data_IF_857432873534
#
_entry.id   IF_857432873534
#
_cell.length_a   1.000
_cell.length_b   1.000
_cell.length_c   1.000
_cell.angle_alpha   90.00
_cell.angle_beta   90.00
_cell.angle_gamma   90.00
#
_symmetry.space_group_name_H-M   'P 1'
#
loop_
_entity.id
_entity.type
_entity.pdbx_description
1 polymer ?
2 polymer ?
3 polymer ?
4 polymer ?
5 non-polymer ?
6 non-polymer ?
7 non-polymer ?
8 non-polymer ?
9 non-polymer ?
10 non-polymer ?
11 non-polymer ?
12 water ?
#
loop_
_entity_poly.entity_id
_entity_poly.type
_entity_poly.pdbx_seq_one_letter_code
_entity_poly.pdbx_strand_id
2 'polydeoxyribonucleotide' '(DC)(DG)(DG)(DC)(8OG)(DT)(DA)(DC)(DG)' ?
3 'polydeoxyribonucleotide/polyribonucleotide hybrid' '(DC)(DG)(DT)(DA)C' ?
4 'polydeoxyribonucleotide' '(DG)(DC)(DC)(DG)' ?
#
# COMPACT_ATOMS: atom_id res chain seq x y z
N UNK A 10 -7.10 -24.49 -1.26
CA UNK A 10 -6.67 -23.08 -1.10
C UNK A 10 -5.32 -23.00 -0.36
N UNK A 11 -4.26 -22.53 -1.04
CA UNK A 11 -2.95 -22.40 -0.39
C UNK A 11 -2.97 -21.41 0.77
N UNK A 12 -2.01 -21.58 1.69
CA UNK A 12 -2.04 -20.77 2.91
C UNK A 12 -1.44 -19.38 2.72
N UNK A 13 -0.57 -19.19 1.73
CA UNK A 13 0.08 -17.90 1.52
C UNK A 13 -0.58 -17.15 0.37
N UNK A 14 -0.76 -15.84 0.53
CA UNK A 14 -1.48 -15.10 -0.50
C UNK A 14 -0.72 -15.10 -1.82
N UNK A 15 0.61 -15.23 -1.80
CA UNK A 15 1.39 -15.22 -3.03
C UNK A 15 1.29 -16.52 -3.82
N UNK A 16 0.57 -17.52 -3.29
CA UNK A 16 0.36 -18.80 -3.96
C UNK A 16 -0.97 -18.87 -4.68
N UNK A 17 -1.74 -17.79 -4.70
CA UNK A 17 -3.05 -17.89 -5.29
C UNK A 17 -3.37 -16.57 -5.99
N UNK A 18 -4.07 -16.61 -7.12
CA UNK A 18 -4.52 -15.36 -7.74
C UNK A 18 -5.52 -14.64 -6.86
N UNK A 19 -5.37 -13.33 -6.77
CA UNK A 19 -6.37 -12.50 -6.10
C UNK A 19 -6.71 -11.33 -7.00
N UNK A 20 -7.89 -11.34 -7.59
CA UNK A 20 -8.29 -10.27 -8.49
C UNK A 20 -8.72 -9.05 -7.70
N UNK A 21 -8.81 -7.94 -8.42
CA UNK A 21 -9.17 -6.68 -7.79
C UNK A 21 -10.61 -6.70 -7.30
N UNK A 22 -11.50 -7.20 -8.13
CA UNK A 22 -12.88 -7.33 -7.74
C UNK A 22 -13.24 -8.81 -7.63
N UNK A 23 -14.16 -9.12 -6.71
CA UNK A 23 -14.33 -10.52 -6.37
C UNK A 23 -15.77 -10.76 -5.92
N UNK A 24 -16.01 -11.87 -5.21
CA UNK A 24 -17.37 -12.36 -4.98
C UNK A 24 -17.74 -12.38 -3.52
N UNK A 25 -16.92 -11.76 -2.65
CA UNK A 25 -17.16 -11.77 -1.21
C UNK A 25 -16.84 -10.41 -0.60
N UNK A 26 -17.21 -9.36 -1.31
CA UNK A 26 -16.77 -8.01 -0.95
C UNK A 26 -17.20 -7.61 0.45
N UNK A 27 -18.49 -7.82 0.77
CA UNK A 27 -18.99 -7.48 2.09
C UNK A 27 -18.29 -8.21 3.22
N UNK A 28 -18.08 -9.51 3.04
CA UNK A 28 -17.40 -10.31 4.05
C UNK A 28 -15.96 -9.85 4.25
N UNK A 29 -15.23 -9.62 3.16
CA UNK A 29 -13.83 -9.20 3.30
C UNK A 29 -13.75 -7.82 3.94
N UNK A 30 -14.69 -6.93 3.62
CA UNK A 30 -14.64 -5.58 4.18
C UNK A 30 -14.83 -5.61 5.69
N UNK A 31 -15.70 -6.49 6.18
CA UNK A 31 -15.91 -6.60 7.62
C UNK A 31 -14.66 -7.10 8.33
N UNK A 32 -14.02 -8.13 7.77
CA UNK A 32 -12.80 -8.64 8.39
C UNK A 32 -11.69 -7.60 8.36
N UNK A 33 -11.64 -6.78 7.31
CA UNK A 33 -10.62 -5.75 7.23
C UNK A 33 -10.86 -4.63 8.25
N UNK A 34 -12.11 -4.36 8.63
CA UNK A 34 -12.34 -3.46 9.77
C UNK A 34 -11.70 -4.00 11.04
N UNK A 35 -11.89 -5.28 11.33
CA UNK A 35 -11.30 -5.83 12.54
C UNK A 35 -9.78 -5.85 12.46
N UNK A 36 -9.23 -6.04 11.25
CA UNK A 36 -7.78 -5.98 11.09
C UNK A 36 -7.25 -4.59 11.39
N UNK A 37 -7.92 -3.58 10.83
CA UNK A 37 -7.53 -2.20 11.03
C UNK A 37 -7.60 -1.83 12.50
N UNK A 38 -8.67 -2.27 13.18
CA UNK A 38 -8.83 -1.98 14.61
C UNK A 38 -7.74 -2.64 15.43
N UNK A 39 -7.39 -3.88 15.08
CA UNK A 39 -6.26 -4.54 15.74
C UNK A 39 -4.98 -3.74 15.56
N UNK A 40 -4.75 -3.19 14.37
CA UNK A 40 -3.56 -2.39 14.15
C UNK A 40 -3.53 -1.14 15.00
N UNK A 41 -4.68 -0.52 15.19
CA UNK A 41 -4.73 0.67 16.02
C UNK A 41 -4.40 0.38 17.48
N UNK A 42 -4.55 -0.88 17.90
CA UNK A 42 -4.20 -1.29 19.24
C UNK A 42 -2.82 -1.93 19.30
N UNK A 43 -2.08 -1.94 18.20
CA UNK A 43 -0.76 -2.55 18.19
C UNK A 43 -0.73 -4.06 18.16
N UNK A 44 -1.83 -4.72 17.79
CA UNK A 44 -1.85 -6.18 17.75
C UNK A 44 -1.56 -6.63 16.32
N UNK A 45 -0.26 -6.68 16.01
CA UNK A 45 0.17 -7.03 14.65
C UNK A 45 -0.26 -8.43 14.25
N UNK A 46 -0.25 -9.37 15.20
CA UNK A 46 -0.64 -10.73 14.88
C UNK A 46 -2.11 -10.85 14.49
N UNK A 47 -2.98 -10.26 15.31
CA UNK A 47 -4.41 -10.26 14.97
C UNK A 47 -4.63 -9.56 13.64
N UNK A 48 -4.01 -8.40 13.44
CA UNK A 48 -4.17 -7.67 12.17
C UNK A 48 -3.84 -8.59 11.02
N UNK A 49 -2.73 -9.33 11.13
CA UNK A 49 -2.33 -10.20 10.02
C UNK A 49 -3.37 -11.29 9.80
N UNK A 50 -3.85 -11.93 10.86
CA UNK A 50 -4.79 -13.02 10.66
C UNK A 50 -6.07 -12.51 10.01
N UNK A 51 -6.60 -11.36 10.47
CA UNK A 51 -7.82 -10.85 9.88
C UNK A 51 -7.58 -10.40 8.44
N UNK A 52 -6.42 -9.78 8.15
CA UNK A 52 -6.09 -9.44 6.76
C UNK A 52 -5.99 -10.68 5.88
N UNK A 53 -5.34 -11.73 6.40
CA UNK A 53 -5.19 -12.95 5.62
C UNK A 53 -6.53 -13.62 5.40
N UNK A 54 -7.40 -13.64 6.41
CA UNK A 54 -8.71 -14.25 6.23
C UNK A 54 -9.52 -13.48 5.20
N UNK A 55 -9.46 -12.16 5.25
CA UNK A 55 -10.13 -11.35 4.24
C UNK A 55 -9.61 -11.69 2.86
N UNK A 56 -8.28 -11.84 2.73
CA UNK A 56 -7.69 -12.07 1.43
C UNK A 56 -8.10 -13.44 0.87
N UNK A 57 -8.25 -14.43 1.74
CA UNK A 57 -8.72 -15.75 1.31
C UNK A 57 -10.08 -15.63 0.62
N UNK A 58 -10.97 -14.84 1.20
CA UNK A 58 -12.29 -14.68 0.59
C UNK A 58 -12.20 -13.98 -0.75
N UNK A 59 -11.27 -13.04 -0.89
CA UNK A 59 -11.10 -12.38 -2.18
C UNK A 59 -10.68 -13.35 -3.27
N UNK A 60 -10.00 -14.44 -2.91
CA UNK A 60 -9.47 -15.40 -3.86
C UNK A 60 -10.46 -16.51 -4.20
N UNK A 61 -11.60 -16.56 -3.53
CA UNK A 61 -12.58 -17.61 -3.80
C UNK A 61 -13.28 -17.37 -5.13
N UNK A 62 -13.73 -18.44 -5.79
CA UNK A 62 -14.33 -18.29 -7.12
C UNK A 62 -15.80 -17.94 -7.10
N UNK A 63 -16.45 -17.88 -5.93
CA UNK A 63 -17.87 -17.60 -5.85
C UNK A 63 -18.20 -17.15 -4.44
N UNK A 64 -19.41 -16.63 -4.21
CA UNK A 64 -19.78 -16.17 -2.87
C UNK A 64 -19.87 -17.29 -1.85
N UNK A 65 -19.37 -17.02 -0.65
CA UNK A 65 -19.69 -17.85 0.51
C UNK A 65 -21.14 -17.60 0.89
N UNK A 66 -21.94 -18.66 0.93
CA UNK A 66 -23.33 -18.60 1.34
C UNK A 66 -23.64 -19.39 2.60
N UNK A 67 -22.77 -20.31 2.99
CA UNK A 67 -23.02 -21.14 4.17
C UNK A 67 -21.71 -21.31 4.93
N UNK A 68 -21.85 -21.44 6.25
CA UNK A 68 -20.69 -21.56 7.12
C UNK A 68 -19.84 -22.77 6.76
N UNK A 69 -20.46 -23.84 6.26
CA UNK A 69 -19.70 -25.02 5.90
C UNK A 69 -18.68 -24.75 4.80
N UNK A 70 -18.89 -23.73 3.98
CA UNK A 70 -17.93 -23.39 2.93
C UNK A 70 -16.62 -22.88 3.49
N UNK A 71 -16.55 -22.51 4.77
CA UNK A 71 -15.29 -22.06 5.36
C UNK A 71 -14.43 -23.21 5.87
N UNK A 72 -15.02 -24.40 6.03
CA UNK A 72 -14.26 -25.55 6.52
C UNK A 72 -13.07 -25.80 5.61
N UNK A 73 -11.90 -25.96 6.21
CA UNK A 73 -10.72 -26.23 5.42
C UNK A 73 -10.04 -25.01 4.84
N UNK A 74 -10.68 -23.81 4.91
CA UNK A 74 -9.99 -22.61 4.39
C UNK A 74 -8.95 -22.13 5.40
N UNK A 75 -7.76 -21.79 4.96
CA UNK A 75 -6.75 -21.28 5.89
C UNK A 75 -7.14 -19.93 6.46
N UNK A 76 -6.75 -19.71 7.71
CA UNK A 76 -6.87 -18.46 8.43
C UNK A 76 -8.29 -18.23 8.94
N UNK A 77 -9.18 -19.23 8.80
CA UNK A 77 -10.50 -19.16 9.40
C UNK A 77 -10.56 -20.07 10.61
N UNK A 78 -10.55 -19.47 11.79
CA UNK A 78 -10.82 -20.18 13.02
C UNK A 78 -12.10 -19.72 13.66
N UNK A 79 -12.15 -19.84 14.98
CA UNK A 79 -13.39 -19.54 15.70
C UNK A 79 -13.83 -18.09 15.46
N UNK A 80 -12.90 -17.15 15.53
CA UNK A 80 -13.28 -15.73 15.52
C UNK A 80 -13.71 -15.27 14.12
N UNK A 81 -12.87 -15.50 13.11
CA UNK A 81 -13.23 -15.07 11.76
C UNK A 81 -14.46 -15.81 11.26
N UNK A 82 -14.63 -17.08 11.65
CA UNK A 82 -15.80 -17.83 11.21
C UNK A 82 -17.07 -17.28 11.85
N UNK A 83 -16.98 -16.84 13.10
CA UNK A 83 -18.15 -16.28 13.76
C UNK A 83 -18.55 -14.96 13.13
N UNK A 84 -17.57 -14.12 12.77
CA UNK A 84 -17.87 -12.89 12.05
C UNK A 84 -18.66 -13.21 10.78
N UNK A 85 -18.18 -14.17 9.99
CA UNK A 85 -18.85 -14.50 8.74
C UNK A 85 -20.24 -15.06 9.03
N UNK A 86 -20.35 -15.94 10.03
CA UNK A 86 -21.64 -16.54 10.35
C UNK A 86 -22.68 -15.48 10.66
N UNK A 87 -22.29 -14.48 11.47
CA UNK A 87 -23.24 -13.42 11.81
C UNK A 87 -23.63 -12.60 10.59
N UNK A 88 -22.65 -12.31 9.71
CA UNK A 88 -22.99 -11.58 8.49
C UNK A 88 -23.94 -12.39 7.62
N UNK A 89 -23.74 -13.70 7.54
CA UNK A 89 -24.60 -14.55 6.70
C UNK A 89 -25.99 -14.65 7.30
N UNK A 90 -26.09 -14.73 8.62
CA UNK A 90 -27.39 -14.94 9.27
C UNK A 90 -28.17 -13.66 9.46
N UNK A 91 -27.49 -12.52 9.65
CA UNK A 91 -28.16 -11.28 10.02
C UNK A 91 -27.81 -10.07 9.18
N UNK A 92 -26.84 -10.17 8.27
CA UNK A 92 -26.44 -9.03 7.47
C UNK A 92 -25.49 -8.08 8.16
N UNK A 93 -25.19 -8.30 9.44
CA UNK A 93 -24.38 -7.40 10.24
C UNK A 93 -23.71 -8.24 11.31
N UNK A 94 -22.51 -7.82 11.70
CA UNK A 94 -21.74 -8.44 12.77
C UNK A 94 -21.61 -7.44 13.90
N UNK A 95 -22.13 -7.79 15.08
CA UNK A 95 -22.21 -6.81 16.16
C UNK A 95 -20.83 -6.29 16.54
N UNK A 96 -19.83 -7.17 16.57
CA UNK A 96 -18.48 -6.72 16.90
C UNK A 96 -17.97 -5.70 15.89
N UNK A 97 -18.20 -5.95 14.60
CA UNK A 97 -17.75 -5.02 13.56
C UNK A 97 -18.46 -3.68 13.73
N UNK A 98 -19.78 -3.71 13.96
CA UNK A 98 -20.52 -2.45 14.09
C UNK A 98 -20.06 -1.68 15.32
N UNK A 99 -19.76 -2.40 16.41
CA UNK A 99 -19.27 -1.75 17.62
C UNK A 99 -17.95 -1.04 17.36
N UNK A 100 -17.03 -1.69 16.63
CA UNK A 100 -15.79 -1.03 16.25
C UNK A 100 -16.08 0.21 15.42
N UNK A 101 -16.93 0.08 14.41
CA UNK A 101 -17.18 1.17 13.47
C UNK A 101 -17.63 2.44 14.17
N UNK A 102 -18.52 2.32 15.15
CA UNK A 102 -19.05 3.51 15.79
C UNK A 102 -18.23 3.96 16.99
N UNK A 103 -17.17 3.24 17.35
CA UNK A 103 -16.42 3.60 18.53
C UNK A 103 -15.60 4.88 18.31
N UNK A 104 -15.52 5.69 19.36
CA UNK A 104 -14.73 6.92 19.32
C UNK A 104 -13.26 6.60 19.04
N UNK A 105 -12.74 5.55 19.67
CA UNK A 105 -11.35 5.16 19.47
C UNK A 105 -11.06 4.85 18.00
N UNK A 106 -11.87 4.01 17.38
CA UNK A 106 -11.63 3.62 16.00
C UNK A 106 -11.73 4.82 15.06
N UNK A 107 -12.81 5.62 15.21
CA UNK A 107 -13.02 6.72 14.29
C UNK A 107 -11.91 7.75 14.40
N UNK A 108 -11.43 8.02 15.61
CA UNK A 108 -10.39 9.03 15.77
C UNK A 108 -9.03 8.52 15.32
N UNK A 109 -8.69 7.28 15.66
CA UNK A 109 -7.44 6.69 15.17
C UNK A 109 -7.42 6.62 13.64
N UNK A 110 -8.56 6.26 13.03
CA UNK A 110 -8.64 6.28 11.59
C UNK A 110 -8.41 7.69 11.04
N UNK A 111 -9.12 8.69 11.61
CA UNK A 111 -8.93 10.08 11.18
C UNK A 111 -7.48 10.52 11.30
N UNK A 112 -6.85 10.23 12.44
CA UNK A 112 -5.51 10.75 12.67
C UNK A 112 -4.46 10.01 11.82
N UNK A 113 -4.54 8.67 11.76
CA UNK A 113 -3.54 7.93 11.00
C UNK A 113 -3.65 8.16 9.50
N UNK A 114 -4.80 8.62 9.02
CA UNK A 114 -4.94 8.99 7.61
C UNK A 114 -4.18 10.25 7.25
N UNK A 115 -3.69 11.00 8.24
CA UNK A 115 -2.90 12.20 7.99
C UNK A 115 -1.50 11.77 7.59
N UNK A 116 -0.99 12.37 6.51
CA UNK A 116 0.39 12.18 6.08
C UNK A 116 1.32 12.77 7.14
N UNK A 117 2.18 11.92 7.72
CA UNK A 117 3.06 12.32 8.80
C UNK A 117 2.63 11.82 10.16
N UNK A 118 1.47 11.18 10.25
CA UNK A 118 0.93 10.66 11.51
C UNK A 118 0.79 9.16 11.41
N UNK A 119 1.48 8.41 12.27
CA UNK A 119 1.29 6.98 12.39
C UNK A 119 0.48 6.60 13.61
N UNK A 120 0.37 5.27 13.82
CA UNK A 120 -0.42 4.76 14.94
C UNK A 120 0.09 5.32 16.26
N UNK A 121 1.40 5.31 16.46
CA UNK A 121 1.94 5.78 17.73
C UNK A 121 1.59 7.24 17.98
N UNK A 122 1.70 8.08 16.96
CA UNK A 122 1.41 9.51 17.18
C UNK A 122 -0.08 9.70 17.44
N UNK A 123 -0.91 9.06 16.60
CA UNK A 123 -2.36 9.11 16.75
C UNK A 123 -2.78 8.68 18.14
N UNK A 124 -2.19 7.59 18.62
CA UNK A 124 -2.58 7.06 19.91
C UNK A 124 -2.23 8.05 21.02
N UNK A 125 -1.09 8.73 20.91
CA UNK A 125 -0.69 9.68 21.95
C UNK A 125 -1.61 10.89 21.95
N UNK A 126 -1.97 11.39 20.77
CA UNK A 126 -2.95 12.47 20.66
C UNK A 126 -4.30 12.04 21.24
N UNK A 127 -4.75 10.83 20.91
CA UNK A 127 -5.99 10.29 21.46
C UNK A 127 -5.96 10.32 22.99
N UNK A 128 -4.87 9.80 23.57
CA UNK A 128 -4.77 9.77 25.03
C UNK A 128 -4.71 11.17 25.61
N UNK A 129 -4.19 12.14 24.87
CA UNK A 129 -4.17 13.52 25.33
C UNK A 129 -5.54 14.19 25.26
N UNK A 130 -6.53 13.52 24.68
CA UNK A 130 -7.86 14.07 24.58
C UNK A 130 -8.20 14.65 23.23
N UNK A 131 -7.25 14.64 22.29
CA UNK A 131 -7.52 15.21 20.97
C UNK A 131 -8.41 14.29 20.16
N UNK A 132 -9.33 14.90 19.37
CA UNK A 132 -10.33 14.12 18.64
C UNK A 132 -10.54 14.57 17.19
N UNK A 133 -10.27 15.83 16.82
CA UNK A 133 -10.61 16.34 15.50
C UNK A 133 -9.40 16.98 14.85
N UNK A 134 -9.50 17.19 13.54
CA UNK A 134 -8.41 17.86 12.83
C UNK A 134 -8.22 19.29 13.34
N UNK A 135 -9.32 19.95 13.71
CA UNK A 135 -9.18 21.30 14.23
C UNK A 135 -8.51 21.32 15.61
N UNK A 136 -8.74 20.29 16.44
CA UNK A 136 -7.95 20.16 17.65
C UNK A 136 -6.47 20.20 17.33
N UNK A 137 -6.06 19.56 16.22
CA UNK A 137 -4.66 19.55 15.86
C UNK A 137 -4.22 20.89 15.31
N UNK A 138 -5.08 21.54 14.52
CA UNK A 138 -4.73 22.82 13.94
C UNK A 138 -4.58 23.89 15.01
N UNK A 139 -5.39 23.83 16.06
CA UNK A 139 -5.33 24.79 17.17
C UNK A 139 -4.22 24.47 18.18
N UNK A 140 -3.08 23.96 17.71
CA UNK A 140 -1.94 23.66 18.56
C UNK A 140 -0.76 23.25 17.69
N UNK A 141 -0.38 24.08 16.70
CA UNK A 141 0.64 23.64 15.74
C UNK A 141 2.00 23.46 16.34
N UNK A 142 2.21 23.89 17.58
CA UNK A 142 3.50 23.69 18.23
C UNK A 142 3.87 22.22 18.30
N UNK A 143 2.87 21.34 18.31
CA UNK A 143 3.09 19.92 18.45
C UNK A 143 3.20 19.17 17.13
N UNK A 144 3.39 19.87 16.01
CA UNK A 144 3.37 19.23 14.70
C UNK A 144 4.71 19.36 13.99
N UNK A 145 5.10 18.28 13.32
CA UNK A 145 6.24 18.36 12.44
C UNK A 145 5.88 19.09 11.14
N UNK A 146 6.90 19.54 10.43
CA UNK A 146 6.68 20.11 9.11
C UNK A 146 5.91 19.15 8.22
N UNK A 147 6.23 17.85 8.29
CA UNK A 147 5.53 16.86 7.48
C UNK A 147 4.05 16.80 7.86
N UNK A 148 3.78 16.84 9.17
CA UNK A 148 2.40 16.78 9.66
C UNK A 148 1.65 18.06 9.33
N UNK A 149 2.34 19.20 9.39
CA UNK A 149 1.70 20.44 8.97
C UNK A 149 1.26 20.35 7.52
N UNK A 150 2.10 19.79 6.65
CA UNK A 150 1.73 19.67 5.25
C UNK A 150 0.58 18.69 5.08
N UNK A 151 0.64 17.56 5.79
CA UNK A 151 -0.43 16.59 5.69
C UNK A 151 -1.76 17.16 6.16
N UNK A 152 -1.72 18.01 7.19
CA UNK A 152 -2.94 18.61 7.70
C UNK A 152 -3.46 19.72 6.79
N UNK A 153 -2.56 20.59 6.29
CA UNK A 153 -2.98 21.63 5.34
C UNK A 153 -3.64 21.04 4.11
N UNK A 154 -3.07 19.96 3.59
CA UNK A 154 -3.54 19.34 2.35
C UNK A 154 -4.50 18.19 2.58
N UNK A 155 -4.98 18.02 3.80
CA UNK A 155 -5.71 16.79 4.14
C UNK A 155 -6.96 16.61 3.27
N UNK A 156 -7.69 17.70 3.01
CA UNK A 156 -8.91 17.58 2.24
C UNK A 156 -8.63 17.08 0.84
N UNK A 157 -7.67 17.68 0.14
CA UNK A 157 -7.31 17.21 -1.21
C UNK A 157 -6.78 15.79 -1.17
N UNK A 158 -5.98 15.47 -0.16
CA UNK A 158 -5.39 14.13 -0.10
C UNK A 158 -6.44 13.07 0.22
N UNK A 159 -7.62 13.47 0.67
CA UNK A 159 -8.72 12.53 0.92
C UNK A 159 -9.57 12.31 -0.31
N UNK A 160 -9.33 13.03 -1.37
CA UNK A 160 -10.06 12.90 -2.63
C UNK A 160 -9.40 11.81 -3.48
N UNK A 161 -10.14 10.86 -4.03
CA UNK A 161 -9.49 9.80 -4.81
C UNK A 161 -8.74 10.34 -6.01
N UNK A 162 -7.53 9.81 -6.20
CA UNK A 162 -6.77 10.05 -7.41
C UNK A 162 -7.36 9.18 -8.50
N UNK A 163 -7.58 9.76 -9.67
CA UNK A 163 -8.23 9.05 -10.76
C UNK A 163 -7.20 8.70 -11.82
N UNK A 164 -7.54 7.75 -12.68
CA UNK A 164 -6.61 7.32 -13.72
C UNK A 164 -6.25 8.47 -14.68
N UNK A 165 -7.16 9.44 -14.90
CA UNK A 165 -6.80 10.62 -15.70
C UNK A 165 -5.73 11.47 -15.01
N UNK A 166 -5.80 11.56 -13.69
CA UNK A 166 -4.75 12.26 -12.95
C UNK A 166 -3.40 11.58 -13.20
N UNK A 167 -3.40 10.25 -13.31
CA UNK A 167 -2.14 9.52 -13.38
C UNK A 167 -1.40 9.82 -14.67
N UNK A 168 -2.12 9.84 -15.79
CA UNK A 168 -1.47 10.10 -17.07
C UNK A 168 -0.81 11.48 -17.09
N UNK A 169 -1.49 12.48 -16.53
CA UNK A 169 -0.93 13.83 -16.50
C UNK A 169 0.32 13.89 -15.64
N UNK A 170 0.26 13.27 -14.45
CA UNK A 170 1.41 13.24 -13.56
C UNK A 170 2.58 12.50 -14.20
N UNK A 171 2.30 11.41 -14.92
CA UNK A 171 3.41 10.66 -15.50
C UNK A 171 4.14 11.49 -16.55
N UNK A 172 3.38 12.30 -17.30
CA UNK A 172 4.01 13.13 -18.32
C UNK A 172 4.95 14.15 -17.68
N UNK A 173 4.52 14.80 -16.59
CA UNK A 173 5.40 15.81 -16.01
C UNK A 173 6.59 15.15 -15.34
N UNK A 174 6.43 13.95 -14.78
CA UNK A 174 7.57 13.27 -14.17
C UNK A 174 8.58 12.86 -15.25
N UNK A 175 8.09 12.33 -16.35
CA UNK A 175 9.00 11.98 -17.44
C UNK A 175 9.76 13.19 -17.97
N UNK A 176 9.10 14.34 -18.03
CA UNK A 176 9.76 15.54 -18.53
C UNK A 176 10.94 15.90 -17.63
N UNK A 177 10.72 15.90 -16.31
CA UNK A 177 11.79 16.24 -15.39
C UNK A 177 12.87 15.17 -15.40
N UNK A 178 12.45 13.91 -15.43
CA UNK A 178 13.40 12.80 -15.45
C UNK A 178 14.29 12.86 -16.70
N UNK A 179 13.70 13.18 -17.86
CA UNK A 179 14.47 13.26 -19.09
C UNK A 179 15.52 14.36 -19.09
N UNK A 180 15.26 15.48 -18.39
CA UNK A 180 16.28 16.51 -18.26
C UNK A 180 17.33 16.12 -17.23
N UNK A 181 16.90 15.45 -16.17
CA UNK A 181 17.84 15.06 -15.13
C UNK A 181 18.80 14.00 -15.62
N UNK A 182 18.32 13.11 -16.49
CA UNK A 182 19.15 12.02 -16.99
C UNK A 182 18.55 11.45 -18.27
N UNK A 183 19.00 11.91 -19.42
CA UNK A 183 18.51 11.34 -20.68
C UNK A 183 18.66 9.83 -20.71
N UNK A 184 17.60 9.18 -21.20
CA UNK A 184 17.54 7.76 -21.23
C UNK A 184 16.86 7.13 -20.02
N UNK A 185 16.64 7.88 -18.96
CA UNK A 185 16.01 7.29 -17.78
C UNK A 185 14.55 7.05 -18.09
N UNK A 186 13.99 6.03 -17.44
CA UNK A 186 12.61 5.60 -17.69
C UNK A 186 11.79 5.76 -16.43
N UNK A 187 10.48 5.89 -16.63
CA UNK A 187 9.52 6.06 -15.55
C UNK A 187 8.48 4.96 -15.72
N UNK A 188 8.27 4.16 -14.66
CA UNK A 188 7.30 3.07 -14.69
C UNK A 188 6.24 3.30 -13.61
N UNK A 189 4.98 3.23 -14.00
CA UNK A 189 3.88 3.32 -13.03
C UNK A 189 3.82 2.03 -12.22
N UNK A 190 3.80 2.18 -10.89
CA UNK A 190 3.72 1.00 -10.02
C UNK A 190 2.51 1.10 -9.11
N UNK A 191 2.60 0.53 -7.91
CA UNK A 191 1.53 0.61 -6.94
C UNK A 191 0.18 0.09 -7.46
N UNK A 192 -0.90 0.55 -6.80
CA UNK A 192 -2.22 0.01 -7.09
C UNK A 192 -2.68 0.22 -8.52
N UNK A 193 -2.28 1.34 -9.14
CA UNK A 193 -2.69 1.53 -10.53
C UNK A 193 -2.09 0.48 -11.45
N UNK A 194 -0.90 -0.03 -11.13
CA UNK A 194 -0.36 -1.09 -11.98
C UNK A 194 -1.15 -2.40 -11.80
N UNK A 195 -1.77 -2.60 -10.65
CA UNK A 195 -2.62 -3.76 -10.39
C UNK A 195 -4.00 -3.61 -10.98
N UNK A 196 -4.27 -2.48 -11.64
CA UNK A 196 -5.53 -2.24 -12.32
C UNK A 196 -6.52 -1.40 -11.58
N UNK A 197 -6.15 -0.84 -10.44
CA UNK A 197 -7.10 -0.01 -9.71
C UNK A 197 -7.49 1.20 -10.56
N UNK A 198 -8.73 1.63 -10.40
CA UNK A 198 -9.19 2.80 -11.13
C UNK A 198 -9.04 4.07 -10.32
N UNK A 199 -8.82 3.93 -9.02
CA UNK A 199 -8.55 5.05 -8.15
C UNK A 199 -7.39 4.70 -7.24
N UNK A 200 -6.97 5.69 -6.47
CA UNK A 200 -5.96 5.47 -5.45
C UNK A 200 -5.84 6.66 -4.54
N UNK A 201 -5.05 6.48 -3.49
CA UNK A 201 -4.70 7.53 -2.55
C UNK A 201 -3.45 8.29 -2.98
N UNK A 202 -2.69 7.74 -3.91
CA UNK A 202 -1.46 8.38 -4.39
C UNK A 202 -1.10 7.76 -5.73
N UNK A 203 0.01 8.23 -6.28
CA UNK A 203 0.57 7.64 -7.49
C UNK A 203 2.02 7.27 -7.21
N UNK A 204 2.42 6.08 -7.66
CA UNK A 204 3.74 5.51 -7.39
C UNK A 204 4.50 5.33 -8.69
N UNK A 205 5.73 5.85 -8.76
CA UNK A 205 6.56 5.73 -9.94
C UNK A 205 7.93 5.17 -9.57
N UNK A 206 8.45 4.29 -10.42
CA UNK A 206 9.76 3.69 -10.29
C UNK A 206 10.61 4.17 -11.47
N UNK A 207 11.80 4.68 -11.17
CA UNK A 207 12.67 5.32 -12.16
C UNK A 207 13.96 4.51 -12.22
N UNK A 208 14.45 4.24 -13.42
CA UNK A 208 15.72 3.55 -13.58
C UNK A 208 16.38 4.07 -14.85
N UNK A 209 17.53 3.48 -15.17
CA UNK A 209 18.25 3.80 -16.40
C UNK A 209 18.90 2.51 -16.89
N UNK A 210 18.92 2.26 -18.21
CA UNK A 210 19.44 0.97 -18.70
C UNK A 210 20.92 0.75 -18.48
N UNK A 211 21.70 1.78 -18.17
CA UNK A 211 23.14 1.65 -17.92
C UNK A 211 23.38 1.64 -16.42
N UNK A 212 23.73 0.47 -15.89
CA UNK A 212 23.95 0.31 -14.46
C UNK A 212 24.87 1.39 -13.95
N UNK A 213 24.43 2.07 -12.89
CA UNK A 213 25.20 3.10 -12.23
C UNK A 213 24.83 4.51 -12.64
N UNK A 214 24.27 4.69 -13.84
CA UNK A 214 23.88 6.03 -14.26
C UNK A 214 22.78 6.61 -13.39
N UNK A 215 22.03 5.77 -12.67
CA UNK A 215 20.94 6.27 -11.85
C UNK A 215 21.41 6.87 -10.54
N UNK A 216 22.69 6.70 -10.20
CA UNK A 216 23.20 7.26 -8.96
C UNK A 216 23.02 8.77 -8.96
N UNK A 217 22.55 9.31 -7.84
CA UNK A 217 22.33 10.74 -7.67
C UNK A 217 21.14 11.30 -8.41
N UNK A 218 20.28 10.44 -8.96
CA UNK A 218 19.25 10.92 -9.88
C UNK A 218 18.13 11.67 -9.16
N UNK A 219 17.68 11.17 -8.02
CA UNK A 219 16.44 11.72 -7.45
C UNK A 219 16.55 13.19 -7.05
N UNK A 220 17.62 13.66 -6.42
CA UNK A 220 17.73 15.11 -6.18
C UNK A 220 17.63 15.93 -7.44
N UNK A 221 18.21 15.43 -8.54
CA UNK A 221 18.14 16.17 -9.79
C UNK A 221 16.72 16.23 -10.30
N UNK A 222 15.98 15.14 -10.15
CA UNK A 222 14.58 15.15 -10.56
C UNK A 222 13.80 16.11 -9.70
N UNK A 223 14.01 16.04 -8.39
CA UNK A 223 13.22 16.85 -7.48
C UNK A 223 13.46 18.34 -7.70
N UNK A 224 14.73 18.73 -7.94
CA UNK A 224 15.03 20.14 -8.16
C UNK A 224 14.30 20.66 -9.38
N UNK A 225 14.21 19.83 -10.41
CA UNK A 225 13.56 20.25 -11.65
C UNK A 225 12.04 20.33 -11.50
N UNK A 226 11.44 19.39 -10.78
CA UNK A 226 10.02 19.51 -10.49
C UNK A 226 9.74 20.75 -9.65
N UNK A 227 10.56 20.98 -8.64
CA UNK A 227 10.37 22.14 -7.76
C UNK A 227 10.52 23.44 -8.54
N UNK A 228 11.45 23.47 -9.49
CA UNK A 228 11.62 24.68 -10.29
C UNK A 228 10.43 24.93 -11.21
N UNK A 229 9.72 23.87 -11.60
CA UNK A 229 8.50 24.05 -12.39
C UNK A 229 7.29 24.42 -11.54
N UNK A 230 7.45 24.60 -10.23
CA UNK A 230 6.35 24.97 -9.36
C UNK A 230 5.38 23.84 -9.07
N UNK A 231 5.79 22.59 -9.28
CA UNK A 231 4.89 21.45 -9.16
C UNK A 231 4.89 20.81 -7.78
N UNK A 232 5.81 21.19 -6.91
CA UNK A 232 6.01 20.51 -5.64
C UNK A 232 5.45 21.41 -4.55
N UNK A 233 4.41 20.93 -3.91
CA UNK A 233 3.88 21.60 -2.74
C UNK A 233 4.59 21.16 -1.47
N UNK A 234 5.11 19.93 -1.44
CA UNK A 234 5.82 19.43 -0.27
C UNK A 234 6.82 18.35 -0.70
N UNK A 235 8.04 18.47 -0.19
CA UNK A 235 9.03 17.40 -0.28
C UNK A 235 9.92 17.44 0.94
N UNK A 236 10.50 16.29 1.28
CA UNK A 236 11.34 16.19 2.47
C UNK A 236 12.51 17.17 2.45
N UNK A 237 13.11 17.38 1.28
CA UNK A 237 14.31 18.24 1.17
C UNK A 237 13.94 19.73 1.08
N UNK A 257 19.41 10.50 -1.86
CA UNK A 257 18.18 9.78 -1.49
C UNK A 257 17.72 8.86 -2.63
N UNK A 258 16.94 7.80 -2.33
CA UNK A 258 16.37 6.97 -3.37
C UNK A 258 14.85 6.85 -3.36
N UNK A 259 14.19 7.35 -2.31
CA UNK A 259 12.72 7.39 -2.25
C UNK A 259 12.32 8.81 -1.88
N UNK A 260 11.29 9.32 -2.55
CA UNK A 260 10.76 10.65 -2.27
C UNK A 260 9.25 10.56 -2.06
N UNK A 261 8.75 11.14 -0.97
CA UNK A 261 7.33 11.11 -0.66
C UNK A 261 6.83 12.55 -0.79
N UNK A 262 6.27 12.87 -1.96
CA UNK A 262 5.98 14.24 -2.36
C UNK A 262 4.49 14.53 -2.28
N UNK A 263 4.17 15.82 -2.26
CA UNK A 263 2.84 16.30 -2.59
C UNK A 263 3.01 17.18 -3.81
N UNK A 264 2.32 16.84 -4.87
CA UNK A 264 2.40 17.52 -6.15
C UNK A 264 1.19 18.42 -6.32
N UNK A 265 1.40 19.48 -7.07
CA UNK A 265 0.34 20.35 -7.53
C UNK A 265 -0.12 19.84 -8.89
N UNK A 266 -1.32 19.30 -8.94
CA UNK A 266 -1.87 18.77 -10.17
C UNK A 266 -2.91 19.71 -10.75
N UNK A 267 -2.68 20.25 -11.96
CA UNK A 267 -3.68 21.13 -12.57
C UNK A 267 -5.04 20.47 -12.72
N UNK A 268 -6.07 21.25 -12.45
CA UNK A 268 -7.48 20.91 -12.62
C UNK A 268 -8.12 22.02 -13.45
N UNK A 269 -9.30 21.78 -14.03
CA UNK A 269 -9.97 22.86 -14.76
C UNK A 269 -10.14 24.13 -13.92
N UNK A 270 -9.45 25.20 -14.30
CA UNK A 270 -9.57 26.45 -13.57
C UNK A 270 -8.93 26.48 -12.20
N UNK A 271 -8.21 25.42 -11.83
CA UNK A 271 -7.58 25.37 -10.52
C UNK A 271 -6.56 24.24 -10.47
N UNK A 272 -6.41 23.60 -9.30
CA UNK A 272 -5.48 22.47 -9.15
C UNK A 272 -5.85 21.75 -7.88
N UNK A 273 -5.26 20.56 -7.67
CA UNK A 273 -5.41 19.88 -6.39
C UNK A 273 -4.09 19.25 -5.99
N UNK A 274 -3.89 19.12 -4.68
CA UNK A 274 -2.72 18.43 -4.15
C UNK A 274 -2.89 16.91 -4.31
N UNK A 275 -1.82 16.25 -4.73
CA UNK A 275 -1.82 14.80 -4.94
C UNK A 275 -0.53 14.22 -4.38
N UNK A 276 -0.64 13.17 -3.58
CA UNK A 276 0.55 12.47 -3.10
C UNK A 276 1.18 11.66 -4.24
N UNK A 277 2.51 11.77 -4.37
CA UNK A 277 3.26 11.03 -5.38
C UNK A 277 4.51 10.49 -4.71
N UNK A 278 4.77 9.19 -4.92
CA UNK A 278 6.00 8.54 -4.49
C UNK A 278 6.88 8.29 -5.68
N UNK A 279 8.14 8.70 -5.57
CA UNK A 279 9.15 8.49 -6.58
C UNK A 279 10.23 7.61 -5.97
N UNK A 280 10.63 6.56 -6.68
CA UNK A 280 11.68 5.68 -6.20
C UNK A 280 12.61 5.37 -7.36
N UNK A 281 13.91 5.40 -7.08
CA UNK A 281 14.96 5.11 -8.06
C UNK A 281 15.56 3.75 -7.71
N UNK A 282 15.86 2.95 -8.73
CA UNK A 282 16.58 1.70 -8.54
C UNK A 282 17.55 1.51 -9.69
N UNK A 283 18.70 0.90 -9.43
CA UNK A 283 19.55 0.49 -10.56
C UNK A 283 18.90 -0.63 -11.34
N UNK A 284 19.23 -0.71 -12.64
CA UNK A 284 18.53 -1.64 -13.52
C UNK A 284 18.72 -3.07 -13.05
N UNK A 285 19.87 -3.40 -12.44
CA UNK A 285 20.05 -4.73 -11.86
C UNK A 285 19.00 -5.07 -10.82
N UNK A 286 18.50 -4.07 -10.10
CA UNK A 286 17.53 -4.29 -9.04
C UNK A 286 16.11 -4.03 -9.48
N UNK A 287 15.92 -3.53 -10.70
CA UNK A 287 14.60 -3.10 -11.15
C UNK A 287 13.52 -4.16 -11.00
N UNK A 288 13.74 -5.44 -11.32
CA UNK A 288 12.67 -6.42 -11.11
C UNK A 288 12.23 -6.53 -9.66
N UNK A 289 13.18 -6.47 -8.73
CA UNK A 289 12.84 -6.56 -7.31
C UNK A 289 12.08 -5.32 -6.86
N UNK A 290 12.47 -4.16 -7.39
CA UNK A 290 11.82 -2.92 -6.97
C UNK A 290 10.44 -2.84 -7.57
N UNK A 291 10.31 -3.26 -8.83
CA UNK A 291 9.00 -3.31 -9.48
C UNK A 291 8.06 -4.22 -8.72
N UNK A 292 8.53 -5.44 -8.42
CA UNK A 292 7.72 -6.39 -7.63
C UNK A 292 7.35 -5.78 -6.29
N UNK A 293 8.34 -5.23 -5.61
CA UNK A 293 8.12 -4.70 -4.28
C UNK A 293 7.18 -3.50 -4.23
N UNK A 294 7.25 -2.63 -5.23
CA UNK A 294 6.39 -1.44 -5.27
C UNK A 294 5.05 -1.67 -5.97
N UNK A 295 4.81 -2.83 -6.58
CA UNK A 295 3.53 -3.08 -7.22
C UNK A 295 2.52 -3.68 -6.25
N UNK A 296 2.97 -4.23 -5.14
CA UNK A 296 2.03 -4.62 -4.10
C UNK A 296 1.20 -5.84 -4.45
N UNK A 297 0.04 -6.00 -3.79
CA UNK A 297 -0.37 -5.21 -2.65
C UNK A 297 0.59 -5.32 -1.46
N UNK A 298 0.33 -4.49 -0.45
CA UNK A 298 1.11 -4.55 0.77
C UNK A 298 1.07 -5.94 1.39
N UNK A 299 -0.13 -6.51 1.51
CA UNK A 299 -0.22 -7.87 2.07
C UNK A 299 0.47 -8.89 1.17
N UNK A 300 0.30 -8.77 -0.15
CA UNK A 300 0.99 -9.68 -1.05
C UNK A 300 2.49 -9.66 -0.82
N UNK A 301 3.09 -8.46 -0.67
CA UNK A 301 4.53 -8.36 -0.46
C UNK A 301 4.97 -8.98 0.87
N UNK A 302 4.23 -8.74 1.95
CA UNK A 302 4.56 -9.36 3.23
C UNK A 302 4.49 -10.87 3.12
N UNK A 303 3.43 -11.38 2.47
CA UNK A 303 3.27 -12.83 2.33
C UNK A 303 4.36 -13.42 1.45
N UNK A 304 4.72 -12.72 0.37
CA UNK A 304 5.81 -13.19 -0.50
C UNK A 304 7.13 -13.24 0.24
N UNK A 305 7.44 -12.20 1.02
CA UNK A 305 8.68 -12.23 1.78
C UNK A 305 8.64 -13.31 2.88
N UNK A 306 7.48 -13.48 3.50
CA UNK A 306 7.34 -14.54 4.50
C UNK A 306 7.51 -15.91 3.87
N UNK A 307 6.90 -16.12 2.71
CA UNK A 307 7.05 -17.37 1.97
C UNK A 307 8.50 -17.63 1.61
N UNK A 308 9.15 -16.62 1.05
CA UNK A 308 10.55 -16.73 0.64
C UNK A 308 11.43 -17.23 1.78
N UNK A 309 11.31 -16.58 2.95
CA UNK A 309 12.17 -16.90 4.08
C UNK A 309 11.76 -18.22 4.72
N UNK A 310 10.47 -18.39 5.03
CA UNK A 310 10.05 -19.55 5.81
C UNK A 310 9.98 -20.82 4.98
N UNK A 311 9.60 -20.73 3.71
CA UNK A 311 9.46 -21.94 2.90
C UNK A 311 10.66 -22.24 2.02
N UNK A 312 11.39 -21.21 1.59
CA UNK A 312 12.51 -21.36 0.69
C UNK A 312 13.86 -20.99 1.29
N UNK A 313 13.90 -20.46 2.52
CA UNK A 313 15.17 -20.06 3.11
C UNK A 313 15.90 -18.94 2.40
N UNK A 314 15.19 -18.11 1.64
CA UNK A 314 15.75 -17.00 0.90
C UNK A 314 15.20 -15.67 1.42
N UNK A 315 16.02 -14.62 1.43
CA UNK A 315 15.65 -13.34 2.02
C UNK A 315 15.35 -12.35 0.89
N UNK A 316 14.11 -11.87 0.84
CA UNK A 316 13.64 -11.03 -0.23
C UNK A 316 13.40 -9.61 0.24
N UNK A 317 13.86 -8.64 -0.54
CA UNK A 317 13.41 -7.26 -0.35
C UNK A 317 13.34 -6.59 -1.72
N UNK A 318 13.16 -5.26 -1.72
CA UNK A 318 13.00 -4.57 -3.00
C UNK A 318 14.32 -4.30 -3.69
N UNK A 319 15.43 -4.77 -3.12
CA UNK A 319 16.73 -4.70 -3.76
C UNK A 319 17.21 -6.03 -4.33
N UNK A 320 16.69 -7.16 -3.88
CA UNK A 320 17.24 -8.43 -4.31
C UNK A 320 16.72 -9.59 -3.48
N UNK A 321 17.30 -10.75 -3.77
CA UNK A 321 16.88 -12.01 -3.19
C UNK A 321 18.15 -12.76 -2.84
N UNK A 322 18.37 -12.97 -1.55
CA UNK A 322 19.64 -13.40 -0.98
C UNK A 322 19.54 -14.84 -0.50
N UNK A 323 20.51 -15.65 -0.90
CA UNK A 323 20.65 -17.00 -0.36
C UNK A 323 21.64 -16.94 0.78
N UNK A 324 21.22 -17.07 2.04
CA UNK A 324 22.13 -16.81 3.16
C UNK A 324 23.10 -17.93 3.44
N UNK A 325 22.85 -19.12 2.87
CA UNK A 325 23.83 -20.20 2.93
C UNK A 325 25.00 -19.93 1.98
N UNK A 326 24.70 -19.82 0.67
CA UNK A 326 25.73 -19.51 -0.31
C UNK A 326 26.22 -18.08 -0.24
N UNK A 327 25.50 -17.19 0.44
CA UNK A 327 25.86 -15.78 0.52
C UNK A 327 25.96 -15.16 -0.88
N UNK A 328 24.93 -15.43 -1.69
CA UNK A 328 24.84 -14.94 -3.05
C UNK A 328 23.47 -14.31 -3.29
N UNK A 329 23.43 -13.39 -4.24
CA UNK A 329 22.21 -12.73 -4.68
C UNK A 329 21.77 -13.31 -6.02
N UNK A 330 20.46 -13.56 -6.14
CA UNK A 330 19.89 -14.05 -7.39
C UNK A 330 19.80 -12.90 -8.39
N UNK A 331 20.35 -13.09 -9.57
CA UNK A 331 20.22 -12.09 -10.61
C UNK A 331 18.90 -12.33 -11.31
N UNK A 332 18.01 -11.35 -11.28
CA UNK A 332 16.75 -11.46 -11.97
C UNK A 332 16.69 -10.44 -13.10
N UNK A 333 16.14 -10.85 -14.23
CA UNK A 333 15.91 -9.94 -15.33
C UNK A 333 14.46 -9.54 -15.48
N UNK A 334 13.57 -10.14 -14.68
CA UNK A 334 12.13 -9.91 -14.80
C UNK A 334 11.45 -10.36 -13.51
N UNK A 335 10.21 -9.90 -13.33
CA UNK A 335 9.40 -10.44 -12.26
C UNK A 335 9.19 -11.94 -12.43
N UNK A 336 8.96 -12.37 -13.67
CA UNK A 336 8.84 -13.80 -13.96
C UNK A 336 10.01 -14.59 -13.37
N UNK A 337 11.24 -14.08 -13.54
CA UNK A 337 12.42 -14.74 -12.97
C UNK A 337 12.27 -14.93 -11.48
N UNK A 338 11.77 -13.89 -10.77
CA UNK A 338 11.69 -13.97 -9.32
C UNK A 338 10.68 -15.02 -8.89
N UNK A 339 9.49 -15.03 -9.49
CA UNK A 339 8.54 -16.08 -9.18
C UNK A 339 9.13 -17.46 -9.44
N UNK A 340 9.83 -17.63 -10.56
CA UNK A 340 10.44 -18.94 -10.83
C UNK A 340 11.47 -19.31 -9.76
N UNK A 341 12.30 -18.36 -9.36
CA UNK A 341 13.33 -18.70 -8.37
C UNK A 341 12.71 -19.12 -7.04
N UNK A 342 11.52 -18.61 -6.73
CA UNK A 342 10.81 -18.94 -5.51
C UNK A 342 9.90 -20.14 -5.65
N UNK A 343 9.84 -20.77 -6.83
CA UNK A 343 8.99 -21.93 -7.01
C UNK A 343 7.50 -21.61 -6.98
N UNK A 344 7.13 -20.42 -7.43
CA UNK A 344 5.75 -19.97 -7.43
C UNK A 344 5.28 -19.79 -8.87
N UNK A 345 4.02 -20.12 -9.13
CA UNK A 345 3.45 -19.77 -10.42
C UNK A 345 3.39 -18.26 -10.55
N UNK A 346 3.69 -17.77 -11.75
CA UNK A 346 3.68 -16.32 -11.98
C UNK A 346 2.27 -15.77 -11.84
N UNK A 347 2.18 -14.61 -11.18
CA UNK A 347 0.93 -13.86 -11.04
C UNK A 347 1.15 -12.49 -11.65
N UNK A 348 0.39 -12.09 -12.67
CA UNK A 348 0.48 -10.73 -13.15
C UNK A 348 0.03 -9.77 -12.07
N UNK A 349 0.32 -8.47 -12.21
CA UNK A 349 -0.04 -7.49 -11.17
C UNK A 349 -1.52 -7.48 -10.81
N UNK A 350 -2.38 -7.69 -11.81
CA UNK A 350 -3.83 -7.72 -11.60
C UNK A 350 -4.28 -8.87 -10.72
N UNK A 351 -3.46 -9.89 -10.50
CA UNK A 351 -3.79 -10.98 -9.60
C UNK A 351 -3.01 -10.94 -8.29
N UNK A 352 -2.44 -9.77 -7.94
CA UNK A 352 -1.70 -9.61 -6.69
C UNK A 352 -2.48 -8.76 -5.70
N UNK A 353 -3.79 -8.73 -5.85
CA UNK A 353 -4.64 -7.85 -5.04
C UNK A 353 -5.05 -8.51 -3.73
N UNK A 354 -4.08 -9.02 -3.02
CA UNK A 354 -4.34 -9.69 -1.76
C UNK A 354 -4.75 -8.66 -0.72
#
# INVERSE_FOLDING_TARGET
GSAAASPAWMPAYACQRPTPLTHHNTGLSEALEILAEAAGFEGSEGRLLTFCRAASVLKALPSPVTTLSQLQGLPHFGEHSSRVVQELLEHGVCEEVERVRRSERYQTMKLFTQIFGVGVKTADRWYREGLRTLDDLREQPQKLTQQQKAGLQHHQDLSTPVLRSDVDALQQVVEEAVGQALPGATVTLTGGFRRGKLQGHDVDFLITHPKEGQEAGLLPRVMCRLQDQGLILYHQHQHSCCESPTRLAQQSHMDAFERSFCIFRLPQPGSWKAVRVDLVVAPVSQFPFALLGWTGSKLFQRELRRFSRKEKGLWLNSHGLFDPEQKTFFQAASEEDIFRHLGLEYLPPEQRNA
#
